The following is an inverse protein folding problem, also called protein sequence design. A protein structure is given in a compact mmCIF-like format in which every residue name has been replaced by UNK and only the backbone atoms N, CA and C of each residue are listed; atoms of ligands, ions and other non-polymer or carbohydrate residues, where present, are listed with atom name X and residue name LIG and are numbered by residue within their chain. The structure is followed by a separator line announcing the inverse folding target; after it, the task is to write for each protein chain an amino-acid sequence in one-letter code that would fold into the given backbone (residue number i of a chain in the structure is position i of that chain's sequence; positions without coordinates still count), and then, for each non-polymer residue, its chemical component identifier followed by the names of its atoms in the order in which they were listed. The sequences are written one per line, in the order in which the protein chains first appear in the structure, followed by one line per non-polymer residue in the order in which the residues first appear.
data_IF_265578349689
#
_entry.id   IF_265578349689
#
_cell.length_a   1.000
_cell.length_b   1.000
_cell.length_c   1.000
_cell.angle_alpha   90.00
_cell.angle_beta   90.00
_cell.angle_gamma   90.00
#
_symmetry.space_group_name_H-M   'P 1'
#
loop_
_entity.id
_entity.type
_entity.pdbx_description
1 polymer ?
#
# COMPACT_ATOMS: atom_id res chain seq x y z
N UNK A 1 -12.96 7.27 16.80
CA UNK A 1 -11.67 6.81 16.88
C UNK A 1 -11.53 7.84 18.23
N UNK A 2 -11.76 8.92 18.66
CA UNK A 2 -11.31 9.35 20.39
C UNK A 2 -11.78 8.44 21.18
N UNK A 3 -12.83 7.57 21.08
CA UNK A 3 -13.24 6.82 22.06
C UNK A 3 -12.53 5.76 22.05
N UNK A 4 -12.32 5.02 20.94
CA UNK A 4 -11.74 3.74 21.07
C UNK A 4 -10.13 4.30 21.38
N UNK A 5 -9.39 5.24 21.06
CA UNK A 5 -8.43 5.52 22.09
C UNK A 5 -7.98 5.31 22.89
N UNK A 6 -9.11 6.17 23.59
CA UNK A 6 -9.43 6.25 25.76
C UNK A 6 -9.72 4.48 25.83
N UNK A 7 -9.82 3.67 25.07
CA UNK A 7 -10.60 2.99 25.64
C UNK A 7 -10.39 1.40 24.43
N UNK A 8 -9.57 0.33 24.22
CA UNK A 8 -8.93 -0.10 23.41
C UNK A 8 -10.04 -1.28 23.44
N UNK A 9 -10.76 -1.48 24.27
CA UNK A 9 -11.94 -3.20 24.85
C UNK A 9 -12.44 -2.95 23.63
N UNK A 10 -13.16 -2.00 22.63
CA UNK A 10 -13.96 -1.47 21.92
C UNK A 10 -13.15 -2.00 20.91
N UNK A 11 -12.16 -2.00 20.20
CA UNK A 11 -11.90 -3.06 18.93
C UNK A 11 -12.34 -4.20 18.55
N UNK A 12 -13.15 -4.70 19.37
CA UNK A 12 -13.72 -5.71 18.72
C UNK A 12 -15.15 -5.85 18.18
N UNK A 13 -15.83 -4.63 19.31
CA UNK A 13 -17.24 -4.02 18.33
C UNK A 13 -17.14 -3.67 16.82
N UNK A 14 -15.99 -2.74 16.81
CA UNK A 14 -15.44 -1.98 15.70
C UNK A 14 -15.19 -2.75 14.65
N UNK A 15 -14.29 -3.82 14.70
CA UNK A 15 -13.75 -5.03 13.62
C UNK A 15 -15.09 -5.58 13.39
N UNK A 16 -16.43 -5.93 14.30
CA UNK A 16 -17.78 -6.38 13.96
C UNK A 16 -18.56 -5.53 13.21
N UNK A 17 -18.52 -4.48 13.47
CA UNK A 17 -18.74 -3.46 12.73
C UNK A 17 -18.94 -3.32 11.09
N UNK A 18 -17.16 -3.75 10.59
CA UNK A 18 -17.21 -4.16 9.33
C UNK A 18 -17.75 -4.48 8.41
N UNK A 19 -18.55 -5.60 9.07
CA UNK A 19 -19.89 -6.66 8.79
C UNK A 19 -21.11 -6.18 8.71
N UNK A 20 -21.35 -4.54 8.90
CA UNK A 20 -22.53 -4.77 9.57
C UNK A 20 -23.51 -4.25 7.66
N UNK A 21 -24.50 -4.24 7.83
CA UNK A 21 -25.46 -4.35 6.88
C UNK A 21 -25.94 -2.86 5.98
N UNK A 22 -25.85 -1.77 7.15
CA UNK A 22 -25.47 -0.28 7.39
C UNK A 22 -24.11 0.09 6.94
N UNK A 23 -24.32 0.86 5.64
CA UNK A 23 -22.89 1.40 4.95
C UNK A 23 -21.90 2.42 5.66
N UNK A 24 -22.75 3.14 6.34
CA UNK A 24 -22.18 4.02 7.14
C UNK A 24 -20.91 3.48 8.46
N UNK A 25 -22.11 2.81 9.01
CA UNK A 25 -21.41 2.13 9.87
C UNK A 25 -20.22 1.59 9.28
N UNK A 26 -20.53 0.34 8.26
CA UNK A 26 -19.27 -0.74 7.38
C UNK A 26 -18.15 0.39 7.50
N UNK A 27 -18.18 1.17 6.76
CA UNK A 27 -16.94 2.12 6.14
C UNK A 27 -16.51 3.06 7.29
N UNK A 28 -17.28 3.71 8.38
CA UNK A 28 -17.10 4.25 9.28
C UNK A 28 -15.69 3.50 10.07
N UNK A 29 -16.04 1.95 10.60
CA UNK A 29 -15.67 1.43 11.14
C UNK A 29 -14.22 1.04 10.35
N UNK A 30 -14.17 0.76 9.15
CA UNK A 30 -13.39 0.34 8.48
C UNK A 30 -12.37 1.52 8.01
N UNK A 31 -12.40 2.32 8.57
CA UNK A 31 -11.83 3.90 8.30
C UNK A 31 -11.02 3.94 9.81
N UNK A 32 -11.86 3.85 10.49
CA UNK A 32 -10.91 4.11 12.31
C UNK A 32 -10.37 3.22 12.47
N UNK A 33 -10.70 1.66 12.01
CA UNK A 33 -9.20 0.86 12.09
C UNK A 33 -8.20 0.82 11.19
N UNK A 34 -8.53 1.46 10.35
CA UNK A 34 -7.21 1.67 9.32
C UNK A 34 -6.39 3.25 9.63
N UNK A 35 -6.92 4.32 10.52
CA UNK A 35 -6.08 5.43 11.16
C UNK A 35 -5.31 4.43 12.55
N UNK A 36 -6.36 3.71 13.07
CA UNK A 36 -5.56 3.45 14.28
C UNK A 36 -4.32 2.55 14.13
N UNK A 37 -4.70 1.64 12.70
CA UNK A 37 -2.87 0.91 12.62
C UNK A 37 -2.26 1.47 12.59
N UNK A 38 -2.09 2.33 11.90
CA UNK A 38 -0.75 3.80 11.58
C UNK A 38 -0.45 4.15 13.21
N UNK A 39 -1.46 4.68 14.08
CA UNK A 39 -1.33 5.14 15.22
C UNK A 39 -0.83 4.25 16.16
N UNK A 40 -1.58 3.17 16.08
CA UNK A 40 -1.11 1.98 17.65
C UNK A 40 -1.29 0.81 16.66
N UNK A 41 -0.20 0.51 15.86
CA UNK A 41 -0.32 -0.83 14.88
C UNK A 41 -0.07 -1.99 16.28
N UNK A 42 0.51 -2.28 17.55
CA UNK A 42 0.91 -2.86 18.33
C UNK A 42 -0.25 -3.40 19.21
N UNK A 43 -1.58 -2.49 18.88
CA UNK A 43 -3.12 -2.53 19.44
C UNK A 43 -3.99 -3.60 18.43
N UNK A 44 -3.55 -3.01 17.11
CA UNK A 44 -4.23 -3.48 16.10
C UNK A 44 -3.69 -5.20 15.66
N UNK A 45 -2.25 -5.20 15.52
CA UNK A 45 -1.77 -6.06 15.13
C UNK A 45 -2.72 -7.74 15.49
N UNK A 46 -3.24 -8.04 17.13
CA UNK A 46 -3.65 -9.29 17.49
C UNK A 46 -4.29 -9.66 16.12
N UNK A 47 -5.59 -8.29 15.89
CA UNK A 47 -6.13 -8.82 14.95
C UNK A 47 -5.99 -8.83 13.29
N UNK A 48 -4.50 -9.08 12.90
CA UNK A 48 -4.01 -8.71 11.59
C UNK A 48 -5.38 -9.52 10.75
N UNK A 49 -5.21 -11.13 11.17
CA UNK A 49 -6.05 -12.35 10.18
C UNK A 49 -7.30 -11.37 10.15
N UNK A 50 -7.86 -10.51 10.99
CA UNK A 50 -9.30 -9.96 10.39
C UNK A 50 -9.06 -8.65 9.30
N UNK A 51 -8.05 -8.19 9.09
CA UNK A 51 -7.77 -7.55 7.91
C UNK A 51 -7.34 -8.20 6.86
N UNK A 52 -6.71 -9.44 6.86
CA UNK A 52 -6.62 -10.28 5.77
C UNK A 52 -7.79 -10.98 5.05
N UNK A 53 -8.87 -10.88 6.24
CA UNK A 53 -10.07 -11.45 5.56
C UNK A 53 -10.80 -10.53 4.99
N UNK A 54 -10.62 -8.90 5.38
CA UNK A 54 -11.04 -7.82 4.48
C UNK A 54 -10.55 -7.86 3.22
N UNK A 55 -9.53 -8.38 2.78
CA UNK A 55 -9.08 -8.06 1.58
C UNK A 55 -10.21 -9.16 0.43
N UNK A 56 -10.70 -10.00 0.80
CA UNK A 56 -11.87 -11.06 0.15
C UNK A 56 -13.06 -9.89 -0.09
N UNK A 57 -13.16 -9.11 0.92
CA UNK A 57 -14.41 -7.70 0.86
C UNK A 57 -14.98 -7.40 -0.54
N UNK A 58 -16.43 -8.26 -0.61
CA UNK A 58 -17.33 -7.19 -1.92
C UNK A 58 -17.09 -6.02 -1.83
N UNK A 59 -16.73 -5.37 -0.96
CA UNK A 59 -16.88 -4.01 -0.60
C UNK A 59 -15.47 -3.16 -1.04
N UNK A 60 -15.06 -2.56 -1.95
CA UNK A 60 -13.96 -2.04 -2.28
C UNK A 60 -13.21 -1.13 -1.28
N UNK A 61 -13.71 -0.55 -0.42
CA UNK A 61 -13.64 0.93 0.25
C UNK A 61 -12.97 -0.18 1.53
N UNK A 62 -13.21 -1.27 1.87
CA UNK A 62 -13.09 -2.72 3.03
C UNK A 62 -11.50 -2.93 2.60
N UNK A 63 -11.58 -3.43 1.41
CA UNK A 63 -10.56 -3.86 0.74
C UNK A 63 -9.25 -3.00 0.80
N UNK A 64 -9.57 -1.49 0.23
CA UNK A 64 -7.97 -0.15 0.41
C UNK A 64 -8.09 -0.35 1.70
N UNK A 65 -8.78 -0.18 3.31
CA UNK A 65 -8.51 0.30 4.47
C UNK A 65 -7.89 -1.04 4.59
N UNK A 66 -7.89 -2.38 4.22
CA UNK A 66 -7.16 -3.65 4.22
C UNK A 66 -5.65 -3.62 4.22
N UNK A 67 -5.45 -3.00 2.83
CA UNK A 67 -4.44 -3.00 2.19
C UNK A 67 -3.42 -1.84 2.81
N UNK A 68 -3.94 -0.71 3.35
CA UNK A 68 -3.18 0.56 4.14
C UNK A 68 -3.28 -0.23 5.37
N UNK A 69 -3.85 -0.55 6.55
CA UNK A 69 -3.66 -1.72 7.25
C UNK A 69 -2.29 -2.48 7.64
N UNK A 70 -2.81 -3.05 6.93
CA UNK A 70 -2.25 -4.30 7.00
C UNK A 70 -0.38 -4.06 6.43
N UNK A 71 -0.41 -2.93 5.68
CA UNK A 71 1.14 -2.34 5.62
C UNK A 71 1.56 -1.54 7.01
N UNK A 72 0.37 -1.06 7.29
CA UNK A 72 1.25 -0.23 8.48
C UNK A 72 1.56 -1.16 9.89
N UNK A 73 0.64 -2.16 9.71
CA UNK A 73 1.14 -3.08 10.77
C UNK A 73 2.46 -4.47 10.51
N UNK A 74 2.97 -3.99 9.22
CA UNK A 74 4.03 -4.51 9.19
C UNK A 74 4.89 -4.21 9.73
N UNK A 75 5.21 -2.90 10.39
CA UNK A 75 6.11 -1.89 11.65
C UNK A 75 6.17 -3.11 12.69
N UNK A 76 5.48 -4.16 13.39
CA UNK A 76 4.94 -5.01 14.63
C UNK A 76 5.04 -6.41 13.99
N UNK A 77 4.76 -6.83 12.86
CA UNK A 77 4.81 -8.18 12.61
C UNK A 77 6.07 -9.51 12.75
N UNK A 78 6.18 -9.48 14.05
CA UNK A 78 6.77 -10.33 14.48
C UNK A 78 7.03 -11.79 13.98
N UNK A 79 5.25 -12.45 13.85
CA UNK A 79 5.22 -13.17 13.66
C UNK A 79 4.99 -13.70 12.11
N UNK A 80 5.97 -12.90 11.48
CA UNK A 80 5.92 -12.68 9.59
C UNK A 80 4.97 -13.47 9.03
N UNK A 81 3.44 -12.77 9.46
CA UNK A 81 2.34 -12.99 9.06
C UNK A 81 1.94 -12.52 7.57
N UNK A 82 2.70 -11.15 7.31
CA UNK A 82 2.71 -10.62 6.00
C UNK A 82 3.43 -11.18 5.02
N UNK A 83 4.18 -12.11 5.41
CA UNK A 83 5.22 -12.84 4.54
C UNK A 83 4.75 -13.84 3.65
N UNK A 84 3.52 -14.64 4.50
CA UNK A 84 3.04 -15.64 4.13
C UNK A 84 1.55 -14.92 3.28
N UNK A 85 1.52 -13.42 3.10
CA UNK A 85 0.01 -12.80 2.28
C UNK A 85 1.08 -12.26 0.76
N UNK A 86 2.09 -12.30 1.05
CA UNK A 86 3.28 -11.46 0.05
C UNK A 86 2.29 -11.18 -1.30
N UNK A 87 2.58 -12.36 -1.76
CA UNK A 87 1.64 -12.94 -3.41
C UNK A 87 0.69 -12.35 -3.08
N UNK A 88 -0.62 -12.60 -2.28
CA UNK A 88 -1.61 -12.28 -1.95
C UNK A 88 -1.83 -10.75 -2.40
N UNK A 89 -1.24 -10.14 -1.74
CA UNK A 89 -0.90 -8.68 -1.71
C UNK A 89 -0.45 -7.99 -2.56
N UNK A 90 0.59 -8.45 -3.19
CA UNK A 90 0.70 -7.90 -4.65
C UNK A 90 0.31 -8.14 -5.93
N UNK A 91 -0.60 -9.21 -5.76
CA UNK A 91 -1.35 -9.49 -6.48
C UNK A 91 -2.50 -8.77 -7.07
N UNK A 92 -3.12 -7.68 -6.18
CA UNK A 92 -3.73 -6.63 -6.02
C UNK A 92 -3.37 -5.04 -7.30
N UNK A 93 -1.87 -5.37 -7.73
CA UNK A 93 -1.53 -4.43 -8.79
C UNK A 93 -2.24 -5.23 -9.87
N UNK A 94 -2.60 -6.47 -10.01
CA UNK A 94 -3.67 -7.14 -11.53
C UNK A 94 -4.94 -6.48 -11.10
N UNK A 95 -5.59 -6.08 -10.19
CA UNK A 95 -6.83 -5.79 -9.83
C UNK A 95 -7.61 -4.81 -10.52
N UNK A 96 -7.07 -3.78 -11.70
CA UNK A 96 -7.55 -2.85 -12.72
C UNK A 96 -8.39 -1.67 -12.41
N UNK A 97 -8.37 -1.46 -10.73
CA UNK A 97 -8.86 -0.26 -10.01
C UNK A 97 -7.49 0.41 -10.18
N UNK A 98 -7.46 1.97 -10.34
CA UNK A 98 -6.48 3.08 -9.58
C UNK A 98 -6.27 2.78 -8.36
N UNK A 99 -7.23 3.19 -7.66
CA UNK A 99 -7.32 3.39 -5.92
C UNK A 99 -6.52 2.00 -5.57
N UNK A 100 -7.30 0.75 -5.79
CA UNK A 100 -6.92 -0.51 -5.63
C UNK A 100 -5.01 -0.66 -5.46
N UNK A 101 -4.30 -0.41 -6.69
CA UNK A 101 -3.09 -0.62 -7.47
C UNK A 101 -2.40 0.79 -6.56
N UNK A 102 -2.89 1.59 -6.50
CA UNK A 102 -2.19 3.25 -5.68
C UNK A 102 -2.06 2.75 -4.35
N UNK A 103 -3.12 2.08 -4.11
CA UNK A 103 -2.68 1.64 -2.11
C UNK A 103 -1.58 0.77 -2.03
N UNK A 104 -1.32 -0.18 -2.80
CA UNK A 104 -0.29 -1.40 -2.98
C UNK A 104 0.86 -0.37 -3.13
N UNK A 105 1.10 0.14 -4.29
CA UNK A 105 2.41 0.73 -4.44
C UNK A 105 3.02 1.88 -3.81
N UNK A 106 1.65 3.06 -3.20
CA UNK A 106 1.85 3.83 -2.52
C UNK A 106 2.39 3.55 -0.62
N UNK A 107 1.68 2.39 -0.55
CA UNK A 107 2.42 1.31 0.97
C UNK A 107 4.03 0.32 1.00
N UNK A 108 3.90 0.15 -0.46
CA UNK A 108 5.44 -0.55 -0.43
C UNK A 108 6.70 0.02 -0.06
N UNK A 109 6.64 1.31 -0.14
CA UNK A 109 7.76 1.75 0.54
C UNK A 109 7.77 1.36 2.45
N UNK A 110 6.69 1.88 3.12
CA UNK A 110 6.62 1.18 4.25
C UNK A 110 6.77 -0.23 4.46
N UNK A 111 6.34 -1.13 3.69
CA UNK A 111 6.29 -2.42 4.10
C UNK A 111 8.12 -2.85 3.74
N UNK A 112 8.75 -2.10 2.60
CA UNK A 112 10.53 -2.18 2.59
C UNK A 112 10.77 -1.77 3.80
N UNK A 113 10.79 -0.77 4.48
CA UNK A 113 11.34 -0.27 5.63
C UNK A 113 10.85 -1.27 6.60
N UNK A 114 9.71 -1.53 6.83
CA UNK A 114 9.61 -2.40 8.19
C UNK A 114 10.48 -3.94 8.16
N UNK A 115 10.35 -4.74 6.49
CA UNK A 115 10.61 -5.59 6.24
C UNK A 115 11.90 -5.61 5.00
N UNK A 116 13.23 -5.13 5.71
CA UNK A 116 14.36 -4.98 4.90
C UNK A 116 14.64 -6.29 4.10
N UNK A 117 14.80 -7.28 4.42
CA UNK A 117 14.58 -8.69 3.58
C UNK A 117 13.74 -8.66 2.48
N UNK A 118 12.57 -8.09 2.23
CA UNK A 118 11.58 -8.63 0.95
C UNK A 118 11.99 -7.38 0.45
N UNK A 119 12.89 -6.35 0.55
CA UNK A 119 13.42 -5.05 -0.63
C UNK A 119 13.57 -5.16 -1.94
N UNK A 120 14.14 -6.96 -2.14
CA UNK A 120 14.29 -7.13 -3.70
C UNK A 120 13.44 -7.76 -4.05
N UNK A 121 11.99 -8.17 -3.61
CA UNK A 121 11.01 -8.87 -3.98
C UNK A 121 9.89 -7.58 -4.28
N UNK A 122 9.81 -6.74 -3.33
CA UNK A 122 9.20 -5.57 -3.45
C UNK A 122 9.69 -4.66 -4.77
N UNK A 123 10.78 -4.59 -5.20
CA UNK A 123 11.50 -3.56 -6.01
C UNK A 123 10.77 -4.46 -7.14
N UNK A 124 10.75 -5.68 -7.47
CA UNK A 124 10.35 -6.26 -8.85
C UNK A 124 9.21 -6.29 -8.73
N UNK A 125 8.21 -6.09 -8.05
CA UNK A 125 6.65 -6.07 -7.81
C UNK A 125 6.64 -4.60 -8.30
N UNK A 126 7.22 -3.48 -7.75
CA UNK A 126 7.52 -1.99 -8.42
C UNK A 126 7.42 -1.92 -9.88
N UNK A 127 8.50 -2.74 -10.10
CA UNK A 127 8.96 -2.20 -11.38
C UNK A 127 7.92 -2.62 -12.52
N UNK A 128 6.35 -3.42 -12.28
CA UNK A 128 5.99 -3.93 -13.30
C UNK A 128 4.59 -2.89 -13.32
N UNK A 129 4.68 -1.87 -12.31
CA UNK A 129 3.59 -1.09 -13.06
C UNK A 129 3.96 -0.34 -14.05
N UNK A 130 4.62 -0.10 -15.04
CA UNK A 130 4.78 1.00 -15.94
C UNK A 130 4.15 0.04 -17.35
N UNK A 131 4.67 -1.64 -17.09
CA UNK A 131 3.73 -2.40 -18.09
C UNK A 131 2.02 -2.88 -17.65
N UNK A 132 1.65 -2.15 -16.72
CA UNK A 132 -0.11 -2.96 -16.55
C UNK A 132 -1.02 -2.61 -17.46
N UNK A 133 -2.01 -3.77 -17.41
CA UNK A 133 -2.87 -3.40 -18.33
C UNK A 133 -3.71 -2.30 -18.24
N UNK A 134 -4.11 -1.45 -19.74
CA UNK A 134 -5.38 -0.73 -19.36
C UNK A 134 -6.70 -1.16 -19.57
N UNK A 135 -7.10 -0.50 -18.22
CA UNK A 135 -8.66 -0.71 -18.43
C UNK A 135 -9.67 0.57 -18.16
N UNK A 136 -11.21 0.43 -17.97
CA UNK A 136 -11.87 1.53 -17.85
C UNK A 136 -11.45 2.10 -16.39
N UNK A 137 -10.84 1.89 -15.39
CA UNK A 137 -10.41 1.98 -14.02
C UNK A 137 -9.01 2.17 -13.75
N UNK A 138 -8.58 1.71 -14.91
CA UNK A 138 -6.93 2.39 -14.73
C UNK A 138 -6.33 2.90 -16.12
N UNK A 139 -6.49 3.86 -16.71
CA UNK A 139 -5.60 4.77 -17.69
C UNK A 139 -5.04 5.22 -18.12
N UNK A 140 -4.14 5.80 -19.12
CA UNK A 140 -2.87 6.07 -19.27
C UNK A 140 -2.14 7.12 -18.17
N UNK A 141 -3.58 7.74 -17.75
CA UNK A 141 -3.28 8.68 -16.49
C UNK A 141 -3.10 8.37 -15.34
N UNK A 142 -4.05 7.40 -15.12
CA UNK A 142 -3.58 6.55 -14.08
C UNK A 142 -2.46 5.98 -13.50
N UNK A 143 -2.35 5.16 -14.85
CA UNK A 143 -0.81 4.65 -15.06
C UNK A 143 0.46 5.48 -14.07
N UNK A 144 0.75 6.83 -15.01
CA UNK A 144 1.23 7.61 -14.76
C UNK A 144 1.41 8.22 -13.29
N UNK A 145 0.10 8.27 -12.19
CA UNK A 145 -0.26 8.55 -10.91
C UNK A 145 0.40 7.52 -10.17
N UNK A 146 0.37 6.38 -10.87
CA UNK A 146 0.97 5.00 -9.95
C UNK A 146 2.66 5.28 -10.50
N UNK A 147 2.81 5.19 -11.17
CA UNK A 147 4.27 5.42 -11.79
C UNK A 147 4.63 6.54 -10.71
N UNK A 148 4.31 7.91 -10.52
CA UNK A 148 4.86 8.33 -9.39
C UNK A 148 4.53 8.09 -8.43
N UNK A 149 3.61 7.12 -7.90
CA UNK A 149 3.86 6.58 -6.08
C UNK A 149 5.06 5.79 -6.51
N UNK A 150 4.80 4.94 -6.76
CA UNK A 150 6.26 3.77 -7.29
C UNK A 150 7.89 4.37 -6.86
N UNK A 151 8.04 5.75 -7.58
CA UNK A 151 9.15 6.24 -7.28
C UNK A 151 9.02 6.88 -5.86
N UNK A 152 7.95 7.21 -5.55
CA UNK A 152 7.92 8.27 -3.81
C UNK A 152 8.42 7.18 -3.30
N UNK A 153 8.06 5.96 -3.18
CA UNK A 153 8.05 4.54 -2.64
C UNK A 153 9.91 3.97 -2.78
N UNK A 154 10.17 4.04 -3.85
CA UNK A 154 11.89 3.83 -4.13
C UNK A 154 12.37 4.80 -3.32
N UNK A 155 12.18 6.13 -3.44
CA UNK A 155 12.59 7.03 -2.33
C UNK A 155 13.04 6.55 -0.62
N UNK A 156 11.91 5.79 -0.50
CA UNK A 156 11.77 5.38 1.07
C UNK A 156 13.35 4.14 1.29
N UNK A 157 13.14 3.65 0.66
CA UNK A 157 14.71 2.32 0.35
C UNK A 157 15.40 2.03 -0.50
N UNK A 158 15.48 3.01 -1.14
CA UNK A 158 16.28 3.00 -2.37
C UNK A 158 18.28 2.65 -2.08
N UNK A 159 18.54 3.22 -1.30
CA UNK A 159 20.36 3.04 -0.95
C UNK A 159 19.97 1.13 -0.39
N UNK A 160 19.04 0.59 -0.05
CA UNK A 160 19.16 -0.88 0.03
C UNK A 160 18.64 -1.64 -0.99
N UNK A 161 18.37 -1.32 -2.29
CA UNK A 161 18.40 -1.93 -3.46
C UNK A 161 19.65 -2.10 -4.09
N UNK A 162 19.28 -3.58 -4.25
CA UNK A 162 20.68 -4.39 -5.42
C UNK A 162 20.76 -3.96 -6.33
N UNK A 163 19.92 -3.84 -7.35
CA UNK A 163 19.42 -3.88 -8.49
C UNK A 163 19.59 -2.52 -9.12
N UNK A 164 19.93 -1.24 -8.51
CA UNK A 164 19.58 -0.31 -8.50
C UNK A 164 19.50 0.41 -9.98
N UNK A 165 20.44 -0.53 -11.09
CA UNK A 165 20.21 0.54 -12.18
C UNK A 165 18.50 0.18 -12.92
N UNK A 166 18.13 -1.17 -12.62
CA UNK A 166 16.90 -1.32 -12.79
C UNK A 166 16.05 -0.13 -12.45
N UNK A 167 16.15 0.44 -11.18
CA UNK A 167 15.13 1.20 -10.46
C UNK A 167 14.97 3.04 -11.59
N UNK A 168 16.79 3.47 -11.91
CA UNK A 168 17.40 4.89 -12.06
C UNK A 168 16.68 4.13 -14.03
N UNK A 169 17.40 3.39 -14.55
CA UNK A 169 16.52 2.99 -16.18
C UNK A 169 14.65 3.37 -15.83
N UNK A 170 14.16 2.70 -14.42
CA UNK A 170 12.68 2.84 -14.56
C UNK A 170 12.46 4.44 -14.70
N UNK A 171 13.30 5.08 -13.78
CA UNK A 171 12.76 6.59 -13.52
C UNK A 171 13.01 7.49 -14.52
N UNK A 172 14.21 7.38 -14.98
CA UNK A 172 14.88 8.07 -16.55
C UNK A 172 13.45 8.10 -17.31
N UNK A 173 13.46 6.63 -17.90
CA UNK A 173 11.84 6.81 -18.24
C UNK A 173 11.03 7.87 -18.44
N UNK A 174 10.70 8.26 -16.90
CA UNK A 174 9.50 8.87 -17.20
C UNK A 174 10.29 10.66 -17.12
N UNK A 175 11.12 11.25 -16.89
CA UNK A 175 11.47 12.44 -17.31
C UNK A 175 10.87 12.98 -18.46
N UNK A 176 10.33 12.72 -19.35
CA UNK A 176 9.85 13.30 -20.46
C UNK A 176 8.13 12.66 -20.79
N UNK A 177 7.35 12.49 -19.38
CA UNK A 177 6.28 12.29 -19.07
C UNK A 177 5.37 13.57 -19.50
N UNK A 178 4.57 13.58 -20.12
CA UNK A 178 3.45 14.53 -19.98
C UNK A 178 2.75 14.91 -18.92
N UNK A 179 2.84 14.19 -17.92
CA UNK A 179 2.45 14.18 -16.75
C UNK A 179 3.73 15.32 -16.05
N UNK A 180 3.27 16.44 -15.70
CA UNK A 180 4.57 17.20 -15.22
C UNK A 180 5.07 16.91 -13.64
N UNK A 181 3.81 16.53 -12.84
CA UNK A 181 4.31 16.12 -11.03
C UNK A 181 4.95 14.71 -11.56
N UNK A 182 5.12 13.62 -12.25
CA UNK A 182 5.46 12.88 -12.77
C UNK A 182 6.88 12.98 -13.25
N UNK A 183 7.25 13.99 -13.75
CA UNK A 183 8.64 14.19 -14.72
C UNK A 183 9.36 14.95 -13.72
N UNK A 184 8.82 15.99 -12.94
CA UNK A 184 9.40 16.58 -12.04
C UNK A 184 9.88 15.50 -10.94
N UNK A 185 9.02 14.44 -10.15
CA UNK A 185 9.51 13.52 -9.08
C UNK A 185 10.07 12.86 -9.84
N UNK A 186 10.74 12.45 -10.96
CA UNK A 186 11.54 11.66 -11.39
C UNK A 186 13.54 12.56 -11.39
N UNK A 187 13.55 13.72 -11.80
CA UNK A 187 14.03 14.52 -12.02
C UNK A 187 14.73 14.58 -10.22
N UNK A 188 13.43 15.11 -9.44
CA UNK A 188 13.95 14.95 -7.49
C UNK A 188 14.45 13.87 -7.53
N UNK A 189 14.01 12.86 -7.83
CA UNK A 189 14.90 11.30 -7.26
C UNK A 189 15.98 11.21 -7.94
N UNK A 190 16.31 11.55 -9.59
CA UNK A 190 17.67 11.32 -10.05
C UNK A 190 18.70 12.30 -9.26
N UNK A 191 18.75 13.47 -9.21
CA UNK A 191 19.32 14.56 -8.10
C UNK A 191 20.08 14.20 -7.33
N UNK A 192 19.04 13.46 -6.65
CA UNK A 192 19.29 12.24 -5.06
C UNK A 192 20.26 11.81 -5.20
N UNK A 193 19.85 10.45 -6.23
CA UNK A 193 20.33 9.28 -6.11
C UNK A 193 21.61 8.56 -7.13
N UNK A 194 21.37 9.28 -8.28
CA UNK A 194 22.25 9.01 -9.99
C UNK A 194 23.33 10.16 -9.62
#
# INVERSE_FOLDING_TARGET
MAKVEQDFSLLPIVLQGTSSTKANIRYGCGKVLMELSEKHPERLYPYIDKFIELLESKHRILVWNALISIANLTKVDKGRKFDAIFTKYYNFLNDGYMITVANVVGNSGKIAVAKPYLIQEITRELLKVEGLPLTPHLTFECRRVIMEQAIRSFDEFFNKIEAKENVLSFVKRQLCSPRESLAKRAREFLEKWD
#
